data_IF_169710699195
#
_entry.id   IF_169710699195
#
_cell.length_a   1.000
_cell.length_b   1.000
_cell.length_c   1.000
_cell.angle_alpha   90.00
_cell.angle_beta   90.00
_cell.angle_gamma   90.00
#
_symmetry.space_group_name_H-M   'P 1'
#
loop_
_entity.id
_entity.type
_entity.pdbx_description
1 polymer ?
#
# COMPACT_ATOMS: atom_id res chain seq x y z
N UNK A 1 7.85 -13.02 15.69
CA UNK A 1 8.63 -12.57 14.72
C UNK A 1 8.31 -11.13 14.31
N UNK A 2 8.75 -9.80 14.19
CA UNK A 2 8.58 -8.71 13.30
C UNK A 2 8.01 -9.10 11.81
N UNK A 3 8.86 -9.43 11.03
CA UNK A 3 8.21 -9.66 9.89
C UNK A 3 6.85 -10.44 10.26
N UNK A 4 5.90 -10.14 9.64
CA UNK A 4 4.62 -11.17 9.89
C UNK A 4 3.81 -11.42 8.34
N UNK A 5 4.17 -11.22 7.65
CA UNK A 5 3.99 -11.91 6.44
C UNK A 5 5.00 -11.30 5.01
N UNK A 6 5.43 -12.29 4.30
CA UNK A 6 6.75 -11.92 3.36
C UNK A 6 6.14 -13.08 2.02
N UNK A 7 6.00 -12.65 0.87
CA UNK A 7 5.84 -13.12 -0.53
C UNK A 7 6.80 -12.44 -1.29
N UNK A 8 7.48 -13.82 -2.08
CA UNK A 8 7.87 -13.72 -3.18
C UNK A 8 6.94 -13.26 -4.02
N UNK A 9 6.38 -12.77 -4.74
CA UNK A 9 5.34 -12.24 -6.06
C UNK A 9 5.93 -12.92 -7.24
N UNK A 10 6.72 -12.94 -7.57
CA UNK A 10 7.56 -13.31 -8.57
C UNK A 10 9.16 -13.58 -8.92
N UNK A 11 9.69 -13.39 -9.68
CA UNK A 11 11.30 -13.88 -9.55
C UNK A 11 12.12 -12.70 -9.15
N UNK A 12 11.19 -11.08 -9.21
CA UNK A 12 11.64 -9.77 -9.10
C UNK A 12 10.99 -9.32 -8.27
N UNK A 13 10.17 -9.61 -7.78
CA UNK A 13 9.21 -8.71 -6.98
C UNK A 13 8.77 -9.36 -5.89
N UNK A 14 9.46 -8.67 -4.83
CA UNK A 14 8.82 -9.10 -3.26
C UNK A 14 8.43 -8.21 -2.42
N UNK A 15 7.10 -8.50 -1.42
CA UNK A 15 6.32 -7.72 -0.60
C UNK A 15 6.65 -8.20 0.82
N UNK A 16 6.82 -7.45 1.79
CA UNK A 16 7.18 -7.70 3.08
C UNK A 16 6.03 -6.92 3.71
N UNK A 17 5.33 -7.12 4.91
CA UNK A 17 4.74 -6.31 5.90
C UNK A 17 5.45 -6.67 7.46
N UNK A 18 5.95 -5.88 7.93
CA UNK A 18 6.47 -5.64 8.97
C UNK A 18 5.77 -5.40 10.76
N UNK A 19 5.33 -5.92 11.73
CA UNK A 19 4.78 -5.10 13.01
C UNK A 19 6.26 -4.58 13.68
N UNK A 20 5.49 -2.83 13.78
CA UNK A 20 6.62 -2.37 14.95
C UNK A 20 6.92 -2.45 16.02
N UNK A 21 7.41 -3.32 16.26
CA UNK A 21 7.77 -3.87 17.83
C UNK A 21 9.25 -3.06 18.74
N UNK A 22 9.96 -2.96 17.64
CA UNK A 22 11.50 -2.61 17.84
C UNK A 22 11.79 -1.15 18.16
N UNK A 23 12.55 -0.20 19.32
CA UNK A 23 12.40 0.62 19.89
C UNK A 23 13.39 1.34 18.40
N UNK A 24 13.45 2.90 18.05
CA UNK A 24 13.71 3.21 17.08
C UNK A 24 15.19 3.35 16.97
N UNK A 25 15.72 3.14 17.86
CA UNK A 25 17.78 2.93 17.87
C UNK A 25 17.91 1.63 16.85
N UNK A 26 16.91 0.57 17.28
CA UNK A 26 17.06 -0.34 16.70
C UNK A 26 16.83 -0.54 15.04
N UNK A 27 16.30 0.76 14.25
CA UNK A 27 16.15 1.14 13.34
C UNK A 27 17.40 1.97 12.71
N UNK A 28 17.82 3.17 13.27
CA UNK A 28 18.39 3.85 13.17
C UNK A 28 19.97 3.27 13.30
N UNK A 29 20.40 2.36 13.66
CA UNK A 29 21.49 1.43 13.52
C UNK A 29 21.73 0.77 11.91
N UNK A 30 21.09 0.77 11.39
CA UNK A 30 20.38 -0.14 9.56
C UNK A 30 20.04 1.24 8.50
N UNK A 31 19.05 1.79 9.31
CA UNK A 31 18.96 3.08 8.25
C UNK A 31 19.10 3.83 8.37
N UNK A 32 19.46 5.09 7.46
CA UNK A 32 20.04 6.18 7.38
C UNK A 32 18.66 7.68 7.33
N UNK A 33 18.61 8.37 8.62
CA UNK A 33 17.32 9.04 8.56
C UNK A 33 17.91 10.63 7.94
N UNK A 34 18.01 10.62 6.94
CA UNK A 34 17.66 12.24 5.91
C UNK A 34 17.23 13.29 6.00
N UNK A 35 16.31 13.07 6.49
CA UNK A 35 15.04 14.27 7.14
C UNK A 35 14.85 14.47 8.22
N UNK A 36 14.48 15.61 8.60
CA UNK A 36 14.41 15.60 10.76
C UNK A 36 12.28 15.14 10.15
N UNK A 37 12.01 14.26 10.92
CA UNK A 37 11.08 14.11 11.39
C UNK A 37 10.85 14.15 12.87
N UNK A 38 9.87 15.32 13.26
CA UNK A 38 9.60 15.66 14.81
C UNK A 38 8.81 14.61 15.70
N UNK A 39 7.82 14.01 15.23
CA UNK A 39 6.32 13.32 15.46
C UNK A 39 7.00 11.79 15.29
N UNK A 40 7.50 11.43 16.81
CA UNK A 40 7.95 10.10 17.01
C UNK A 40 7.72 9.10 16.27
N UNK A 41 6.55 9.11 16.44
CA UNK A 41 5.65 7.72 16.12
C UNK A 41 5.79 7.53 14.56
N UNK A 42 5.79 8.84 13.80
CA UNK A 42 5.86 9.43 12.32
C UNK A 42 7.21 8.61 12.24
N UNK A 43 8.58 9.26 12.79
CA UNK A 43 9.42 8.63 12.71
C UNK A 43 9.90 7.52 12.67
N UNK A 44 9.46 6.57 14.03
CA UNK A 44 9.52 5.38 13.81
C UNK A 44 8.64 4.31 12.47
N UNK A 45 7.74 4.54 12.11
CA UNK A 45 6.90 3.88 11.39
C UNK A 45 7.84 4.11 9.90
N UNK A 46 8.17 5.35 9.40
CA UNK A 46 9.47 6.01 8.66
C UNK A 46 10.61 4.63 8.36
N UNK A 47 11.03 5.03 9.84
CA UNK A 47 12.39 3.92 9.59
C UNK A 47 12.22 2.74 9.65
N UNK A 48 11.09 2.14 9.83
CA UNK A 48 10.85 0.35 9.41
C UNK A 48 10.33 0.59 8.48
N UNK A 49 9.65 1.44 7.59
CA UNK A 49 9.09 1.32 6.16
C UNK A 49 10.46 1.13 5.44
N UNK A 50 11.50 1.50 5.55
CA UNK A 50 12.82 2.06 5.07
C UNK A 50 13.80 0.45 5.26
N UNK A 51 13.57 0.12 6.82
CA UNK A 51 14.23 -0.41 7.22
C UNK A 51 13.82 -2.03 6.28
N UNK A 52 12.43 -2.14 6.00
CA UNK A 52 11.91 -3.79 5.28
C UNK A 52 12.23 -3.26 3.71
N UNK A 53 12.89 -2.50 3.45
CA UNK A 53 13.71 -2.35 1.83
C UNK A 53 14.69 -3.60 1.94
N UNK A 54 15.86 -3.14 2.74
CA UNK A 54 16.81 -4.15 3.00
C UNK A 54 16.64 -5.13 3.68
N UNK A 55 15.45 -5.66 4.04
CA UNK A 55 15.02 -6.99 4.17
C UNK A 55 14.76 -7.62 3.09
N UNK A 56 14.15 -7.22 2.50
CA UNK A 56 13.19 -7.73 1.09
C UNK A 56 14.88 -8.11 0.25
N UNK A 57 15.60 -6.72 -0.21
CA UNK A 57 16.72 -6.62 -0.97
C UNK A 57 17.81 -6.42 0.00
N UNK A 58 19.08 -6.93 0.90
CA UNK A 58 19.76 -6.98 0.96
C UNK A 58 21.04 -6.04 0.91
N UNK A 59 20.79 -5.40 -0.22
CA UNK A 59 21.45 -4.53 -1.24
C UNK A 59 20.92 -3.28 -1.60
N UNK A 60 20.08 -3.09 -0.99
CA UNK A 60 18.96 -2.32 -1.74
C UNK A 60 19.92 -0.60 -1.11
N UNK A 61 19.93 0.22 -2.49
CA UNK A 61 21.04 1.77 -2.25
C UNK A 61 20.15 2.55 -1.65
N UNK A 62 20.09 2.87 -0.55
CA UNK A 62 19.67 4.12 0.75
C UNK A 62 19.70 5.14 0.20
N UNK A 63 21.01 5.67 -0.18
CA UNK A 63 22.09 6.64 -0.79
C UNK A 63 21.12 7.16 -2.21
N UNK A 64 20.67 6.37 -2.57
CA UNK A 64 20.53 6.57 -4.18
C UNK A 64 18.69 6.77 -4.11
N UNK A 65 18.56 6.91 -3.15
CA UNK A 65 17.19 7.35 -2.87
C UNK A 65 16.87 8.98 -3.22
N UNK A 66 15.97 8.94 -4.00
CA UNK A 66 15.44 10.74 -4.28
C UNK A 66 13.91 10.67 -3.82
N UNK A 67 13.43 12.05 -3.63
CA UNK A 67 11.68 12.00 -3.14
C UNK A 67 11.27 13.16 -4.46
N UNK A 68 9.83 12.75 -4.86
CA UNK A 68 9.57 13.30 -5.91
C UNK A 68 8.91 14.66 -5.39
N UNK A 69 8.40 15.88 -6.16
CA UNK A 69 7.89 16.56 -5.88
C UNK A 69 5.58 15.95 -4.96
N UNK A 70 5.98 14.89 -5.64
CA UNK A 70 4.54 13.95 -4.86
C UNK A 70 5.14 13.81 -3.49
N UNK A 71 5.81 13.71 -3.14
CA UNK A 71 7.22 13.09 -2.21
C UNK A 71 6.98 11.70 -2.08
N UNK A 72 6.70 11.13 -3.20
CA UNK A 72 7.27 9.80 -3.47
C UNK A 72 8.79 9.58 -3.32
N UNK A 73 9.06 8.50 -2.16
CA UNK A 73 10.46 8.09 -2.93
C UNK A 73 10.76 7.13 -4.40
N UNK A 74 12.01 7.61 -4.76
CA UNK A 74 12.05 6.45 -6.19
C UNK A 74 13.99 6.90 -6.60
N UNK A 75 14.01 5.88 -7.45
CA UNK A 75 15.73 5.55 -7.62
C UNK A 75 15.80 6.45 -9.21
N UNK A 76 16.45 7.17 -9.13
CA UNK A 76 16.83 7.92 -10.68
C UNK A 76 17.22 6.67 -11.76
N UNK A 77 17.77 6.03 -11.04
CA UNK A 77 18.53 4.79 -12.10
C UNK A 77 17.32 3.46 -12.05
N UNK A 78 16.52 3.90 -11.61
CA UNK A 78 15.78 2.58 -12.29
C UNK A 78 15.71 1.35 -11.50
N UNK A 79 16.89 0.87 -10.80
CA UNK A 79 17.68 -0.34 -10.46
C UNK A 79 16.81 -0.97 -9.51
N UNK A 80 15.76 -0.12 -9.07
CA UNK A 80 14.45 -0.97 -8.01
C UNK A 80 13.33 -0.06 -8.08
N UNK A 81 12.30 -0.69 -8.64
CA UNK A 81 11.39 -0.06 -8.65
C UNK A 81 10.64 -0.51 -6.44
N UNK A 82 9.93 0.67 -5.98
CA UNK A 82 9.64 0.18 -4.60
C UNK A 82 8.37 1.59 -4.44
N UNK A 83 7.98 0.87 -3.30
CA UNK A 83 6.63 1.55 -2.98
C UNK A 83 6.94 1.16 -1.34
N UNK A 84 6.67 2.43 -0.40
CA UNK A 84 6.35 1.95 1.45
C UNK A 84 5.00 2.39 1.52
N UNK A 85 4.63 1.78 2.55
CA UNK A 85 3.12 2.16 3.21
C UNK A 85 3.17 2.10 5.05
N UNK A 86 2.47 2.74 5.79
CA UNK A 86 2.52 2.09 6.92
C UNK A 86 1.26 3.16 7.88
N UNK A 87 1.03 1.97 8.57
CA UNK A 87 -0.32 2.43 9.12
C UNK A 87 -0.27 1.76 11.00
N UNK A 88 -0.58 2.65 11.98
CA UNK A 88 -0.65 2.00 13.29
C UNK A 88 0.76 1.65 13.61
N UNK A 89 0.80 0.28 13.85
CA UNK A 89 1.98 -0.63 14.14
C UNK A 89 2.38 -1.53 12.98
N UNK A 90 2.29 -0.91 11.82
CA UNK A 90 2.82 -1.85 10.63
C UNK A 90 3.44 -0.80 9.69
N UNK A 91 4.36 -1.32 8.87
CA UNK A 91 4.79 -1.11 7.71
C UNK A 91 4.67 -2.25 6.46
N UNK A 92 4.44 -1.70 5.52
CA UNK A 92 4.44 -2.65 4.44
C UNK A 92 5.75 -1.86 3.30
N UNK A 93 6.22 -2.90 2.79
CA UNK A 93 6.94 -2.64 1.18
C UNK A 93 6.82 -3.13 0.14
N UNK A 94 6.82 -3.02 -0.97
CA UNK A 94 7.14 -4.16 -2.32
C UNK A 94 8.20 -3.34 -2.97
N UNK A 95 9.24 -4.46 -3.15
CA UNK A 95 10.51 -4.02 -3.92
C UNK A 95 10.40 -4.83 -5.39
N UNK A 96 11.01 -4.59 -6.08
CA UNK A 96 11.08 -5.37 -7.57
C UNK A 96 11.98 -4.43 -9.03
N UNK A 97 13.13 -5.97 -8.94
CA UNK A 97 13.79 -5.00 -10.33
C UNK A 97 13.53 -4.56 -11.73
N UNK A 98 12.45 -5.36 -11.64
CA UNK A 98 11.24 -4.87 -13.58
C UNK A 98 10.40 -4.74 -13.84
N UNK A 99 9.41 -4.25 -11.83
CA UNK A 99 8.12 -4.21 -12.55
C UNK A 99 7.75 -3.13 -11.72
N UNK A 100 6.27 -2.39 -12.08
CA UNK A 100 6.28 -1.08 -11.24
C UNK A 100 5.61 -1.83 -10.39
N UNK A 101 5.69 -0.83 -9.13
CA UNK A 101 4.66 -1.68 -7.82
C UNK A 101 4.27 -0.37 -6.85
N UNK A 102 3.21 -0.64 -6.59
CA UNK A 102 2.63 -0.12 -5.44
C UNK A 102 2.19 -0.67 -4.03
N UNK A 103 2.12 -0.35 -2.93
CA UNK A 103 1.57 -0.89 -1.94
C UNK A 103 1.04 -0.19 -0.94
N UNK A 104 0.08 -0.44 -0.24
CA UNK A 104 -0.47 0.43 1.16
C UNK A 104 -1.07 -0.75 2.22
N UNK A 105 -1.10 -0.24 3.07
CA UNK A 105 -1.42 -0.68 4.50
C UNK A 105 -2.32 0.12 5.33
N UNK A 106 -3.71 -0.88 5.73
CA UNK A 106 -4.55 0.48 6.00
C UNK A 106 -5.22 -0.55 7.54
N UNK A 107 -5.13 0.32 8.63
CA UNK A 107 -6.30 -0.21 10.25
C UNK A 107 -7.31 -0.01 9.67
N UNK A 108 -8.26 -1.12 10.15
CA UNK A 108 -9.27 -1.64 9.67
C UNK A 108 -10.09 -0.29 10.74
N UNK A 109 -10.86 0.39 10.23
CA UNK A 109 -11.21 1.61 11.19
C UNK A 109 -12.89 2.53 10.42
N UNK A 110 -13.38 2.63 11.20
CA UNK A 110 -15.13 3.62 10.79
C UNK A 110 -14.42 5.05 10.83
N UNK A 111 -13.62 5.08 10.61
CA UNK A 111 -13.13 6.99 10.64
C UNK A 111 -13.05 6.89 8.69
N UNK A 112 -12.82 5.54 8.02
CA UNK A 112 -13.10 5.65 6.32
C UNK A 112 -14.31 5.74 5.63
N UNK A 113 -15.15 5.23 6.72
CA UNK A 113 -16.99 6.05 6.42
C UNK A 113 -17.24 7.25 6.38
N UNK A 114 -16.36 8.69 6.96
CA UNK A 114 -16.18 9.80 6.86
C UNK A 114 -15.84 10.61 5.41
N UNK A 115 -15.00 9.49 5.51
CA UNK A 115 -14.37 10.14 4.00
C UNK A 115 -14.50 9.32 2.90
N UNK A 116 -15.41 8.46 2.77
CA UNK A 116 -15.78 7.68 1.56
C UNK A 116 -16.31 8.65 0.20
N UNK A 117 -16.62 9.54 0.39
CA UNK A 117 -17.62 10.40 -0.70
C UNK A 117 -15.57 10.94 -1.27
N UNK A 118 -14.78 10.77 -1.13
CA UNK A 118 -13.69 11.35 -1.50
C UNK A 118 -12.92 10.38 -2.31
N UNK A 119 -13.61 8.95 -2.14
CA UNK A 119 -12.99 8.19 -3.00
C UNK A 119 -13.52 6.88 -3.93
N UNK A 120 -14.65 7.01 -2.95
CA UNK A 120 -16.01 6.01 -3.99
C UNK A 120 -16.73 6.82 -4.67
N UNK A 121 -17.03 6.02 -5.57
CA UNK A 121 -17.62 6.45 -6.63
C UNK A 121 -19.33 5.98 -6.27
N UNK A 122 -20.32 6.01 -7.28
CA UNK A 122 -21.39 5.43 -6.84
C UNK A 122 -21.56 3.96 -7.12
N UNK A 123 -21.39 3.40 -8.56
CA UNK A 123 -20.72 2.03 -8.91
C UNK A 123 -20.27 1.18 -7.91
N UNK A 124 -18.89 2.07 -7.47
CA UNK A 124 -18.64 1.14 -6.66
C UNK A 124 -19.12 0.63 -5.06
N UNK A 125 -20.23 1.77 -4.98
CA UNK A 125 -20.59 1.87 -3.72
C UNK A 125 -21.74 0.70 -3.61
N UNK A 126 -22.28 0.92 -4.83
CA UNK A 126 -23.48 -0.65 -5.42
C UNK A 126 -22.57 -1.66 -5.38
N UNK A 127 -21.27 -1.67 -5.58
CA UNK A 127 -20.77 -3.11 -5.65
C UNK A 127 -20.73 -3.37 -4.32
N UNK A 128 -20.16 -2.90 -3.30
CA UNK A 128 -19.63 -2.83 -1.90
C UNK A 128 -20.82 -3.41 -1.84
N UNK A 129 -21.85 -2.48 -1.61
CA UNK A 129 -23.54 -2.97 -1.06
C UNK A 129 -24.06 -4.01 -1.11
N UNK A 130 -23.41 -4.47 -2.61
CA UNK A 130 -24.48 -5.87 -2.80
C UNK A 130 -23.27 -7.20 -2.18
N UNK A 131 -22.26 -7.10 -2.29
CA UNK A 131 -21.21 -7.90 -1.29
C UNK A 131 -21.36 -7.79 -0.29
N UNK A 132 -22.26 -7.29 0.36
CA UNK A 132 -22.56 -7.23 1.72
C UNK A 132 -24.18 -6.96 2.36
N UNK A 133 -24.88 -7.21 1.53
CA UNK A 133 -26.59 -7.31 1.65
C UNK A 133 -26.88 -8.43 2.85
N UNK A 134 -26.44 -9.73 2.99
CA UNK A 134 -26.64 -10.79 4.26
C UNK A 134 -25.55 -10.95 5.47
N UNK A 135 -24.70 -9.87 4.51
CA UNK A 135 -23.68 -10.35 5.91
C UNK A 135 -23.62 -9.02 7.17
N UNK A 136 -22.29 -8.85 7.99
CA UNK A 136 -22.46 -8.23 8.89
C UNK A 136 -21.77 -6.58 8.56
N UNK A 137 -22.29 -5.47 9.27
CA UNK A 137 -21.44 -4.17 9.04
C UNK A 137 -20.05 -4.47 8.87
N UNK A 138 -19.47 -5.30 10.18
CA UNK A 138 -18.26 -5.23 9.96
C UNK A 138 -18.08 -5.71 8.68
N UNK A 139 -17.84 -6.17 7.94
CA UNK A 139 -17.45 -6.70 6.46
C UNK A 139 -17.75 -5.71 5.36
N UNK A 140 -18.81 -4.62 5.74
CA UNK A 140 -18.98 -3.34 4.75
C UNK A 140 -17.67 -2.63 5.12
N UNK A 141 -17.80 -2.17 6.64
CA UNK A 141 -16.34 -1.66 6.72
C UNK A 141 -15.46 -2.22 6.75
N UNK A 142 -14.64 -3.31 6.32
CA UNK A 142 -13.86 -3.78 5.89
C UNK A 142 -13.54 -3.36 4.49
N UNK A 143 -14.73 -3.59 3.27
CA UNK A 143 -14.58 -3.71 2.30
C UNK A 143 -14.38 -2.03 1.86
N UNK A 144 -14.80 -1.13 2.21
CA UNK A 144 -15.14 0.40 2.40
C UNK A 144 -13.29 0.67 2.27
N UNK A 145 -12.61 -0.15 3.94
CA UNK A 145 -11.31 0.24 3.71
C UNK A 145 -10.41 -0.60 3.01
N UNK A 146 -10.69 -1.75 2.25
CA UNK A 146 -9.89 -2.61 1.24
C UNK A 146 -10.34 -1.65 0.15
N UNK A 147 -11.47 -0.53 -0.43
CA UNK A 147 -11.34 -0.05 -1.89
C UNK A 147 -9.94 1.19 -1.41
N UNK A 148 -10.46 1.36 -0.04
CA UNK A 148 -9.50 3.05 -0.03
C UNK A 148 -7.72 2.39 -0.29
N UNK A 149 -7.27 1.17 0.61
CA UNK A 149 -6.24 0.85 0.69
C UNK A 149 -5.81 0.52 -0.80
N UNK A 150 -7.03 -0.37 -1.90
CA UNK A 150 -6.52 -0.50 -3.13
C UNK A 150 -6.18 1.04 -3.68
N UNK A 151 -6.82 1.55 -4.01
CA UNK A 151 -6.57 3.33 -4.41
C UNK A 151 -5.30 3.91 -4.25
N UNK A 152 -4.97 3.94 -3.29
CA UNK A 152 -3.90 4.40 -2.32
C UNK A 152 -2.80 3.39 -3.08
N UNK A 153 -2.85 1.90 -2.86
CA UNK A 153 -1.66 1.10 -4.12
C UNK A 153 -1.80 1.75 -5.16
N UNK A 154 -2.94 1.66 -6.05
CA UNK A 154 -2.92 2.02 -7.52
C UNK A 154 -2.01 3.33 -7.73
N UNK A 155 -2.69 4.59 -6.48
CA UNK A 155 -2.23 6.15 -6.54
C UNK A 155 0.29 5.89 -6.62
N UNK A 156 -0.13 5.22 -5.41
CA UNK A 156 1.85 5.16 -5.01
C UNK A 156 2.40 4.20 -6.66
N UNK A 157 1.83 3.20 -7.09
CA UNK A 157 1.71 2.60 -8.46
C UNK A 157 2.45 3.86 -9.84
N UNK A 158 1.30 4.56 -9.77
CA UNK A 158 1.24 5.72 -10.70
C UNK A 158 2.36 6.57 -10.39
N UNK A 159 2.53 7.05 -9.00
CA UNK A 159 3.96 8.06 -8.51
C UNK A 159 3.80 9.42 -9.12
N UNK A 160 2.60 9.81 -9.88
CA UNK A 160 2.81 11.40 -10.13
C UNK A 160 1.67 11.71 -9.41
N UNK A 161 1.18 13.20 -9.64
CA UNK A 161 0.38 13.80 -9.28
C UNK A 161 -1.07 13.95 -9.74
N UNK A 162 -2.32 15.10 -9.27
CA UNK A 162 -3.09 14.91 -10.06
C UNK A 162 -4.22 13.83 -10.45
N UNK A 163 -3.70 12.78 -9.91
CA UNK A 163 -4.76 11.15 -9.50
C UNK A 163 -6.06 12.44 -8.56
N UNK A 164 -7.29 11.98 -9.41
CA UNK A 164 -8.85 12.34 -8.67
C UNK A 164 -9.26 10.17 -8.53
N UNK A 165 -9.64 10.29 -7.18
CA UNK A 165 -9.68 8.76 -6.94
C UNK A 165 -10.92 8.19 -7.26
N UNK A 166 -12.16 8.74 -8.01
CA UNK A 166 -13.05 8.64 -8.27
C UNK A 166 -13.03 8.51 -9.83
N UNK A 167 -12.21 9.84 -10.28
CA UNK A 167 -12.43 9.73 -12.05
C UNK A 167 -11.69 8.84 -12.46
N UNK A 168 -10.52 8.84 -12.09
CA UNK A 168 -8.93 8.47 -12.58
C UNK A 168 -8.84 6.73 -12.07
N UNK A 169 -9.23 6.18 -10.94
CA UNK A 169 -9.21 5.10 -10.04
C UNK A 169 -10.43 4.17 -10.14
N UNK A 170 -10.75 3.09 -10.93
CA UNK A 170 -12.30 2.66 -10.78
C UNK A 170 -11.79 1.21 -10.37
N UNK A 171 -12.28 0.28 -9.58
CA UNK A 171 -12.14 -0.37 -9.08
C UNK A 171 -14.03 -1.41 -10.01
N UNK A 172 -14.02 -2.39 -10.79
CA UNK A 172 -14.67 -2.90 -11.70
C UNK A 172 -14.90 -4.20 -11.30
N UNK A 173 -14.59 -5.09 -10.53
CA UNK A 173 -14.95 -5.83 -9.44
C UNK A 173 -13.80 -6.26 -8.32
N UNK A 174 -14.37 -6.94 -7.35
CA UNK A 174 -13.68 -7.13 -6.15
C UNK A 174 -14.36 -8.78 -6.36
N UNK A 175 -12.93 -9.77 -6.14
CA UNK A 175 -13.50 -11.12 -6.24
C UNK A 175 -12.52 -11.48 -4.64
N UNK A 176 -12.97 -11.95 -3.31
CA UNK A 176 -13.27 -11.97 -2.22
C UNK A 176 -13.00 -13.42 -2.25
N UNK A 177 -12.05 -14.18 -1.47
CA UNK A 177 -11.72 -15.73 -0.91
C UNK A 177 -11.56 -15.50 0.38
N UNK A 178 -12.27 -15.88 1.57
CA UNK A 178 -11.64 -15.57 2.98
C UNK A 178 -11.14 -14.40 3.37
N UNK A 179 -9.84 -14.44 3.40
CA UNK A 179 -9.34 -13.39 4.16
C UNK A 179 -8.29 -12.27 3.38
N UNK A 180 -8.58 -12.80 2.29
CA UNK A 180 -7.63 -12.15 1.14
C UNK A 180 -8.39 -11.99 -0.48
N UNK A 181 -8.40 -11.17 -1.94
CA UNK A 181 -9.03 -11.22 -2.81
C UNK A 181 -7.98 -10.34 -3.71
N UNK A 182 -8.55 -10.59 -5.02
CA UNK A 182 -8.44 -9.61 -6.02
C UNK A 182 -9.51 -8.91 -6.54
N UNK A 183 -8.65 -7.49 -6.53
CA UNK A 183 -10.04 -6.51 -7.43
C UNK A 183 -9.46 -6.34 -9.06
N UNK A 184 -9.92 -6.25 -9.85
CA UNK A 184 -9.99 -6.02 -11.61
C UNK A 184 -10.21 -4.34 -10.80
N UNK A 185 -9.03 -3.45 -11.69
CA UNK A 185 -9.09 -2.20 -11.56
C UNK A 185 -8.72 -1.83 -13.01
N UNK A 186 -9.62 -0.43 -13.19
CA UNK A 186 -9.17 0.16 -14.51
C UNK A 186 -8.76 1.94 -14.19
N UNK A 187 -7.17 1.63 -14.31
CA UNK A 187 -6.61 3.61 -14.47
C UNK A 187 -6.96 3.75 -15.85
N UNK A 188 -7.44 5.36 -15.71
CA UNK A 188 -7.94 6.30 -16.77
C UNK A 188 -7.18 7.27 -16.39
N UNK A 189 -5.94 7.83 -16.18
CA UNK A 189 -5.71 9.12 -16.15
C UNK A 189 -5.15 9.38 -17.89
N UNK A 190 -3.71 9.17 -18.24
CA UNK A 190 -3.39 9.12 -19.26
C UNK A 190 -3.58 8.45 -20.23
N UNK A 191 -3.85 7.14 -20.28
CA UNK A 191 -4.61 5.83 -20.79
C UNK A 191 -5.10 5.19 -20.20
N UNK A 192 -6.13 4.29 -20.93
CA UNK A 192 -7.17 3.15 -20.12
C UNK A 192 -6.08 1.89 -19.40
N UNK A 193 -5.83 1.56 -18.50
CA UNK A 193 -4.64 0.63 -18.31
C UNK A 193 -5.55 -0.42 -17.07
N UNK A 194 -5.77 -1.41 -17.76
CA UNK A 194 -6.22 -2.89 -16.48
C UNK A 194 -5.14 -3.22 -16.00
N UNK A 195 -5.59 -3.35 -14.46
CA UNK A 195 -4.82 -3.61 -13.49
C UNK A 195 -5.15 -4.63 -12.71
N UNK A 196 -4.29 -5.17 -11.88
CA UNK A 196 -4.81 -6.47 -10.96
C UNK A 196 -4.15 -6.29 -9.49
N UNK A 197 -4.99 -5.70 -8.42
CA UNK A 197 -5.05 -4.87 -7.22
C UNK A 197 -4.96 -6.25 -5.97
N UNK A 198 -4.06 -7.34 -5.54
CA UNK A 198 -4.11 -7.97 -4.88
C UNK A 198 -4.26 -7.25 -3.13
N UNK A 199 -5.24 -8.39 -2.20
CA UNK A 199 -5.02 -7.65 -1.03
C UNK A 199 -5.13 -9.03 -0.23
N UNK A 200 -4.77 -8.63 1.31
CA UNK A 200 -5.13 -9.42 2.51
C UNK A 200 -5.22 -8.80 3.27
N UNK A 201 -6.32 -9.39 4.74
CA UNK A 201 -6.55 -8.71 5.89
C UNK A 201 -6.10 -9.54 7.11
N UNK A 202 -5.22 -8.87 7.88
CA UNK A 202 -4.83 -10.04 8.54
C UNK A 202 -4.84 -8.61 10.17
N UNK A 203 -4.73 -9.10 11.32
CA UNK A 203 -4.96 -8.70 12.52
C UNK A 203 -5.62 -7.16 12.31
N UNK A 204 -7.03 -6.99 12.34
CA UNK A 204 -7.57 -5.94 11.99
C UNK A 204 -7.24 -4.96 10.45
N UNK A 205 -6.61 -5.37 10.07
CA UNK A 205 -5.50 -4.39 9.06
C UNK A 205 -5.52 -4.85 7.69
N UNK A 206 -5.63 -4.16 6.70
CA UNK A 206 -5.54 -4.77 5.32
C UNK A 206 -4.35 -3.99 4.53
N UNK A 207 -3.39 -5.11 3.73
CA UNK A 207 -2.84 -4.75 3.16
C UNK A 207 -2.75 -5.13 1.22
N UNK A 208 -2.92 -3.89 0.54
CA UNK A 208 -3.02 -4.03 -0.87
C UNK A 208 -1.71 -4.07 -1.52
N UNK A 209 -1.79 -4.63 -2.78
CA UNK A 209 -0.27 -4.30 -3.96
C UNK A 209 -0.64 -4.37 -5.29
N UNK A 210 0.01 -3.99 -5.68
CA UNK A 210 -0.23 -4.29 -7.50
C UNK A 210 1.02 -3.84 -8.29
N UNK A 211 1.19 -4.88 -9.15
CA UNK A 211 2.63 -4.82 -10.15
C UNK A 211 2.09 -5.21 -11.18
N UNK A 212 3.04 -4.33 -11.67
CA UNK A 212 2.70 -4.28 -13.64
C UNK A 212 3.96 -4.20 -14.20
#
# INVERSE_FOLDING_TARGET
MPLVYQQNINPVTKLGVWHIGEPENFFLQQVPLERSITHPNKRLQHLAGRYLLQELYPQFPYSLIRIAATRKPFLENELYHFSISHCGAYAAAIVSTGNRVGVDVELMTTKVIKVKHKFLSQKEHAMIHSLTLNNSIELYHQLLTTTWSIKESLYKWYGDNEVDFIEHLHIEQINLKENQGIADCLFLKDAAIELQVHFLWFNNNCVSWVVS
#
